data_IF_880706897004
#
_entry.id   IF_880706897004
#
_cell.length_a   1.000
_cell.length_b   1.000
_cell.length_c   1.000
_cell.angle_alpha   90.00
_cell.angle_beta   90.00
_cell.angle_gamma   90.00
#
_symmetry.space_group_name_H-M   'P 1'
#
loop_
_entity.id
_entity.type
_entity.pdbx_description
1 polymer ?
#
# COMPACT_ATOMS: atom_id res chain seq x y z
N UNK A 1 19.86 1.81 -38.47
CA UNK A 1 18.81 2.08 -37.16
C UNK A 1 19.80 2.67 -36.53
N UNK A 2 18.63 3.77 -35.90
CA UNK A 2 19.40 5.42 -34.60
C UNK A 2 18.86 4.49 -33.32
N UNK A 3 20.14 5.44 -32.61
CA UNK A 3 19.62 5.44 -30.94
C UNK A 3 18.12 6.21 -30.90
N UNK A 4 16.83 5.32 -30.03
CA UNK A 4 15.88 6.14 -29.69
C UNK A 4 16.34 6.92 -28.56
N UNK A 5 17.24 7.79 -28.05
CA UNK A 5 17.33 8.96 -27.34
C UNK A 5 17.02 10.18 -28.03
N UNK A 6 16.29 11.11 -27.75
CA UNK A 6 15.66 12.19 -28.57
C UNK A 6 16.80 13.06 -29.07
N UNK A 7 17.88 13.15 -28.41
CA UNK A 7 19.06 13.90 -28.41
C UNK A 7 20.30 12.91 -29.20
N UNK A 8 19.65 11.75 -29.31
CA UNK A 8 20.87 11.16 -29.89
C UNK A 8 21.02 10.54 -31.17
N UNK A 9 21.79 10.93 -32.37
CA UNK A 9 21.79 10.66 -33.72
C UNK A 9 22.78 9.08 -33.91
N UNK A 10 23.15 8.83 -32.62
CA UNK A 10 23.99 7.72 -33.05
C UNK A 10 23.92 6.39 -34.14
N UNK A 11 24.27 5.78 -34.85
CA UNK A 11 24.06 4.97 -35.99
C UNK A 11 23.85 3.48 -35.15
N UNK A 12 22.90 2.47 -35.45
CA UNK A 12 23.43 1.30 -33.96
C UNK A 12 23.47 0.30 -35.46
N UNK A 13 24.24 -0.78 -34.62
CA UNK A 13 24.60 -1.87 -35.60
C UNK A 13 23.38 -2.68 -35.93
N UNK A 14 23.12 -3.46 -36.79
CA UNK A 14 21.68 -4.70 -37.04
C UNK A 14 21.52 -5.02 -35.98
N UNK A 15 20.00 -5.41 -35.61
CA UNK A 15 19.22 -6.18 -35.19
C UNK A 15 20.09 -7.46 -34.60
N UNK A 16 20.59 -8.09 -35.38
CA UNK A 16 21.29 -9.38 -35.27
C UNK A 16 22.45 -9.29 -34.28
N UNK A 17 23.03 -8.24 -34.01
CA UNK A 17 24.13 -8.09 -33.92
C UNK A 17 24.40 -7.33 -32.32
N UNK A 18 23.02 -6.79 -32.75
CA UNK A 18 22.82 -5.52 -31.32
C UNK A 18 21.05 -5.32 -30.72
N UNK A 19 20.91 -6.20 -30.00
CA UNK A 19 19.39 -6.26 -29.25
C UNK A 19 19.06 -4.91 -28.58
N UNK A 20 19.71 -4.20 -28.59
CA UNK A 20 19.32 -2.79 -28.04
C UNK A 20 18.61 -1.46 -28.69
N UNK A 21 17.74 -0.69 -28.57
CA UNK A 21 17.40 0.26 -28.62
C UNK A 21 17.89 1.79 -28.45
N UNK A 22 18.93 1.41 -27.98
CA UNK A 22 19.67 2.91 -27.20
C UNK A 22 21.45 2.40 -27.70
N UNK A 23 22.23 3.41 -27.90
CA UNK A 23 23.47 3.23 -27.83
C UNK A 23 24.50 2.85 -27.19
N UNK A 24 25.12 2.47 -26.52
CA UNK A 24 26.17 1.97 -25.38
C UNK A 24 26.39 3.09 -24.68
N UNK A 25 26.45 4.52 -24.99
CA UNK A 25 27.10 5.62 -24.57
C UNK A 25 25.62 5.86 -23.74
N UNK A 26 24.69 6.26 -24.86
CA UNK A 26 23.34 6.16 -23.70
C UNK A 26 22.70 5.41 -22.82
N UNK A 27 23.44 3.98 -22.92
CA UNK A 27 23.04 3.16 -21.94
C UNK A 27 23.92 3.44 -20.44
N UNK A 28 25.14 3.99 -20.76
CA UNK A 28 26.33 3.80 -19.89
C UNK A 28 25.50 5.08 -18.63
N UNK A 29 25.44 6.39 -19.52
CA UNK A 29 24.85 7.18 -19.01
C UNK A 29 23.58 7.19 -18.35
N UNK A 30 22.72 6.36 -18.56
CA UNK A 30 21.05 6.22 -17.67
C UNK A 30 21.91 5.68 -16.70
N UNK A 31 22.78 4.31 -16.91
CA UNK A 31 23.40 3.74 -15.99
C UNK A 31 23.97 4.77 -14.37
N UNK A 32 25.00 5.34 -15.26
CA UNK A 32 25.76 6.32 -14.03
C UNK A 32 24.46 7.12 -13.74
N UNK A 33 23.27 7.89 -14.71
CA UNK A 33 22.01 8.51 -13.74
C UNK A 33 21.65 7.80 -12.76
N UNK A 34 20.96 6.57 -12.66
CA UNK A 34 20.22 5.73 -11.70
C UNK A 34 21.22 5.65 -11.07
N UNK A 35 22.51 4.94 -10.73
CA UNK A 35 23.52 4.98 -9.82
C UNK A 35 23.68 6.59 -8.81
N UNK A 36 23.89 7.39 -9.63
CA UNK A 36 23.60 8.55 -8.70
C UNK A 36 22.38 9.32 -8.14
N UNK A 37 21.59 8.92 -8.17
CA UNK A 37 19.85 8.89 -8.07
C UNK A 37 20.20 8.08 -6.88
N UNK A 38 20.40 6.82 -6.85
CA UNK A 38 20.41 5.85 -5.68
C UNK A 38 21.49 6.18 -4.29
N UNK A 39 22.64 6.61 -5.20
CA UNK A 39 23.38 6.98 -4.21
C UNK A 39 22.95 8.63 -3.53
N UNK A 40 22.04 9.56 -3.79
CA UNK A 40 21.46 10.79 -2.82
C UNK A 40 20.68 10.09 -1.95
N UNK A 41 20.06 9.35 -3.01
CA UNK A 41 18.68 8.97 -1.70
C UNK A 41 19.08 7.97 -0.74
N UNK A 42 20.27 7.02 -0.96
CA UNK A 42 20.84 6.90 0.11
C UNK A 42 21.59 7.44 0.91
N UNK A 43 22.38 8.60 0.57
CA UNK A 43 23.04 9.76 1.45
C UNK A 43 21.73 10.65 1.76
N UNK A 44 21.06 10.90 1.18
CA UNK A 44 19.74 11.81 2.18
C UNK A 44 19.55 10.73 3.65
N UNK A 45 18.61 9.79 2.64
CA UNK A 45 18.26 8.29 3.70
C UNK A 45 19.38 8.72 5.46
N UNK A 46 20.53 8.22 5.23
CA UNK A 46 21.58 8.36 6.24
C UNK A 46 21.67 9.46 6.82
N UNK A 47 21.31 10.85 6.46
CA UNK A 47 21.47 11.86 6.48
C UNK A 47 20.51 12.41 7.73
N UNK A 48 19.53 12.18 7.45
CA UNK A 48 18.23 11.93 7.61
C UNK A 48 18.35 11.10 9.32
N UNK A 49 19.10 10.05 9.14
CA UNK A 49 18.99 9.01 10.85
C UNK A 49 19.90 9.29 11.61
N UNK A 50 21.05 10.33 10.65
CA UNK A 50 22.35 10.82 10.82
C UNK A 50 21.77 12.32 12.09
N UNK A 51 20.72 12.80 12.18
CA UNK A 51 19.93 14.07 12.28
C UNK A 51 19.27 14.38 13.82
N UNK A 52 18.96 12.59 13.96
CA UNK A 52 18.01 12.34 15.06
C UNK A 52 18.57 12.64 16.62
N UNK A 53 19.88 13.07 16.58
CA UNK A 53 20.59 13.49 18.02
C UNK A 53 20.67 14.46 18.59
N UNK A 54 20.81 15.10 17.62
CA UNK A 54 20.89 17.21 17.80
C UNK A 54 19.41 18.29 17.66
N UNK A 55 19.19 18.36 18.97
CA UNK A 55 17.92 19.01 19.38
C UNK A 55 18.06 20.75 19.12
N UNK A 56 17.74 20.98 17.67
CA UNK A 56 17.83 22.31 17.50
C UNK A 56 16.46 22.85 16.66
N UNK A 57 15.70 24.13 17.60
CA UNK A 57 14.59 24.69 17.08
C UNK A 57 14.75 25.10 15.62
N UNK A 58 14.26 24.85 14.42
CA UNK A 58 14.20 25.56 13.47
C UNK A 58 12.85 25.67 12.93
N UNK A 59 12.26 27.12 13.11
CA UNK A 59 11.14 27.53 12.70
C UNK A 59 10.28 27.56 10.99
N UNK A 60 9.16 27.19 11.16
CA UNK A 60 8.15 27.12 10.04
C UNK A 60 8.27 27.76 8.51
N UNK A 61 8.45 27.56 7.35
CA UNK A 61 7.65 27.89 6.58
C UNK A 61 7.85 27.23 4.87
N UNK A 62 6.86 26.13 5.29
CA UNK A 62 6.98 25.26 4.03
C UNK A 62 5.12 24.64 3.62
N UNK A 63 4.69 26.06 2.53
CA UNK A 63 3.44 25.82 2.74
C UNK A 63 3.01 24.91 0.88
N UNK A 64 2.81 24.24 0.79
CA UNK A 64 2.59 23.66 -0.16
C UNK A 64 1.09 22.71 -0.21
N UNK A 65 0.27 22.13 -1.36
CA UNK A 65 -1.19 22.39 -0.71
C UNK A 65 -1.74 21.77 -1.31
N UNK A 66 -2.18 20.20 -0.31
CA UNK A 66 -3.45 19.20 -0.76
C UNK A 66 -3.88 18.74 0.48
N UNK A 67 -5.22 19.30 0.16
CA UNK A 67 -6.80 18.75 0.47
C UNK A 67 -6.72 18.43 2.12
N UNK A 68 -6.38 19.46 3.32
CA UNK A 68 -6.98 19.38 4.58
C UNK A 68 -8.59 19.66 4.60
N UNK A 69 -9.26 18.57 3.76
CA UNK A 69 -11.10 18.87 3.61
C UNK A 69 -11.29 17.94 4.82
N UNK A 70 -11.30 18.90 6.26
CA UNK A 70 -12.04 19.67 7.32
C UNK A 70 -13.61 19.10 6.96
N UNK A 71 -13.76 18.31 7.39
CA UNK A 71 -15.83 17.33 7.04
C UNK A 71 -15.46 15.80 6.56
N UNK A 72 -14.94 15.13 6.32
CA UNK A 72 -15.15 13.95 5.83
C UNK A 72 -14.89 12.70 6.92
N UNK A 73 -14.69 12.65 8.11
CA UNK A 73 -14.42 11.75 8.73
C UNK A 73 -15.48 11.92 9.97
N UNK A 74 -16.33 10.88 10.29
CA UNK A 74 -16.69 10.67 11.40
C UNK A 74 -16.31 10.35 12.43
N UNK A 75 -16.52 11.21 14.03
CA UNK A 75 -15.38 10.70 15.49
C UNK A 75 -16.22 9.87 15.85
N UNK A 76 -15.53 8.54 16.04
CA UNK A 76 -15.74 7.27 17.05
C UNK A 76 -15.25 7.60 18.35
N UNK A 77 -15.41 6.95 19.59
CA UNK A 77 -14.94 7.00 20.79
C UNK A 77 -13.79 5.48 20.88
N UNK A 78 -14.50 4.85 19.94
CA UNK A 78 -12.98 3.47 19.58
C UNK A 78 -13.25 3.35 18.72
N UNK A 79 -12.66 1.58 18.74
CA UNK A 79 -12.61 1.31 17.04
C UNK A 79 -13.94 0.44 16.79
N UNK A 80 -14.22 -0.23 17.96
CA UNK A 80 -15.05 -1.26 17.88
C UNK A 80 -16.56 -0.53 17.33
N UNK A 81 -16.91 0.72 18.18
CA UNK A 81 -17.90 1.47 17.55
C UNK A 81 -17.94 2.05 15.72
N UNK A 82 -16.76 2.40 15.49
CA UNK A 82 -16.32 2.67 13.82
C UNK A 82 -16.30 1.39 13.24
N UNK A 83 -16.42 0.06 13.51
CA UNK A 83 -16.14 -0.99 13.11
C UNK A 83 -18.01 -1.64 12.85
N UNK A 84 -18.34 -1.41 13.90
CA UNK A 84 -19.74 -1.84 13.60
C UNK A 84 -20.29 -0.85 12.74
N UNK A 85 -20.22 0.45 12.77
CA UNK A 85 -21.18 1.13 11.63
C UNK A 85 -20.37 1.23 10.01
N UNK A 86 -19.16 0.76 9.75
CA UNK A 86 -18.73 0.16 8.85
C UNK A 86 -19.05 -0.78 8.07
N UNK A 87 -19.31 -2.26 9.39
CA UNK A 87 -20.01 -3.27 8.76
C UNK A 87 -21.49 -2.76 8.03
N UNK A 88 -22.21 -1.64 8.74
CA UNK A 88 -23.49 -1.47 8.45
C UNK A 88 -23.57 -0.64 7.28
N UNK A 89 -22.47 0.06 6.90
CA UNK A 89 -22.65 0.72 5.58
C UNK A 89 -22.41 0.00 4.36
N UNK A 90 -21.36 -1.06 4.84
CA UNK A 90 -20.89 -1.74 3.06
C UNK A 90 -22.03 -2.61 2.59
N UNK A 91 -23.16 -3.02 3.22
CA UNK A 91 -23.98 -3.68 2.84
C UNK A 91 -25.04 -3.00 1.81
N UNK A 92 -24.37 -1.88 1.37
CA UNK A 92 -24.99 -0.80 0.34
C UNK A 92 -24.15 -1.12 -1.12
N UNK A 93 -24.70 -0.82 -2.00
CA UNK A 93 -23.84 -1.35 -3.55
C UNK A 93 -22.53 0.18 -3.67
N UNK A 94 -22.89 0.97 -3.30
CA UNK A 94 -21.95 2.23 -3.12
C UNK A 94 -21.65 3.17 -1.63
N UNK A 95 -20.87 2.84 -0.74
CA UNK A 95 -20.48 3.21 0.12
C UNK A 95 -18.82 3.56 0.12
N UNK A 96 -19.64 5.33 0.56
CA UNK A 96 -18.17 5.84 1.30
C UNK A 96 -17.94 6.44 2.57
N UNK A 97 -17.57 5.64 3.47
CA UNK A 97 -17.29 5.51 4.48
C UNK A 97 -15.85 6.53 5.16
N UNK A 98 -15.86 7.13 6.04
CA UNK A 98 -14.95 8.01 6.98
C UNK A 98 -15.33 7.89 8.09
N UNK A 99 -14.56 7.22 8.79
CA UNK A 99 -14.49 7.41 10.71
C UNK A 99 -13.15 7.82 10.92
N UNK A 100 -12.67 8.36 12.11
CA UNK A 100 -11.79 8.56 12.84
C UNK A 100 -11.99 8.21 14.15
N UNK A 101 -10.43 8.09 15.18
CA UNK A 101 -10.78 7.58 16.60
C UNK A 101 -9.19 7.74 17.07
N UNK A 102 -9.50 7.75 18.22
CA UNK A 102 -7.90 7.89 19.33
C UNK A 102 -7.63 7.35 19.77
N UNK A 103 -6.11 6.70 20.24
CA UNK A 103 -5.88 5.21 21.27
C UNK A 103 -4.39 6.31 22.01
N UNK A 104 -4.55 5.74 23.05
CA UNK A 104 -3.07 5.94 23.94
C UNK A 104 -2.29 5.67 22.79
N UNK A 105 -0.67 6.25 23.16
CA UNK A 105 0.56 5.85 22.62
C UNK A 105 0.63 4.45 23.02
N UNK A 106 1.35 3.50 22.46
CA UNK A 106 2.12 2.21 22.54
C UNK A 106 3.49 2.19 21.83
N UNK A 107 4.33 2.33 22.88
CA UNK A 107 5.91 2.50 22.03
C UNK A 107 6.33 1.06 21.66
N UNK A 108 5.70 -0.38 22.04
CA UNK A 108 5.96 -1.23 21.11
C UNK A 108 5.04 -1.77 19.91
N UNK A 109 4.16 -0.47 19.32
CA UNK A 109 3.77 -0.58 18.28
C UNK A 109 3.71 0.57 17.34
N UNK A 110 4.57 0.64 16.69
CA UNK A 110 4.86 1.45 15.51
C UNK A 110 3.41 2.31 14.68
N UNK A 111 3.79 3.13 14.07
CA UNK A 111 2.51 3.46 13.25
C UNK A 111 2.21 2.89 12.04
N UNK A 112 3.27 2.74 11.46
CA UNK A 112 2.75 1.11 10.13
C UNK A 112 2.78 -0.18 10.64
N UNK A 113 2.76 -0.44 11.89
CA UNK A 113 1.99 -1.89 12.53
C UNK A 113 0.92 -1.48 12.69
N UNK A 114 0.47 -0.34 13.17
CA UNK A 114 -0.43 0.08 13.41
C UNK A 114 -1.66 -0.06 12.52
N UNK A 115 -1.33 0.98 11.20
CA UNK A 115 -1.72 1.15 10.21
C UNK A 115 -2.40 -0.55 9.28
N UNK A 116 -0.91 -0.74 9.69
CA UNK A 116 -1.05 -2.88 9.45
C UNK A 116 -1.96 -3.78 9.82
N UNK A 117 -2.44 -3.19 11.64
CA UNK A 117 -3.69 -4.43 11.74
C UNK A 117 -5.05 -3.64 11.60
N UNK A 118 -4.61 -2.13 11.47
CA UNK A 118 -6.51 -1.48 10.71
C UNK A 118 -6.66 -2.30 10.15
N UNK A 119 -5.77 -2.08 8.26
CA UNK A 119 -6.12 -2.68 7.28
C UNK A 119 -6.75 -4.24 7.73
N UNK A 120 -6.15 -5.20 8.21
CA UNK A 120 -6.41 -6.24 8.54
C UNK A 120 -8.16 -6.61 9.26
N UNK A 121 -8.10 -5.36 10.17
CA UNK A 121 -9.60 -5.53 10.80
C UNK A 121 -10.34 -5.02 9.82
N UNK A 122 -10.44 -4.06 8.93
CA UNK A 122 -10.84 -3.57 8.19
C UNK A 122 -11.31 -4.58 6.61
N UNK A 123 -10.87 -5.42 6.72
CA UNK A 123 -11.13 -6.76 5.60
C UNK A 123 -11.76 -7.61 7.02
N UNK A 124 -11.91 -8.16 8.15
CA UNK A 124 -12.29 -9.00 8.87
C UNK A 124 -13.44 -8.39 8.53
N UNK A 125 -13.65 -6.86 8.95
CA UNK A 125 -14.79 -5.65 9.11
C UNK A 125 -15.97 -6.02 7.81
N UNK A 126 -14.88 -6.11 7.09
CA UNK A 126 -15.99 -6.05 5.30
C UNK A 126 -15.97 -6.99 4.44
N UNK A 127 -15.18 -7.75 4.42
CA UNK A 127 -14.70 -8.97 3.82
C UNK A 127 -13.91 -8.72 2.53
N UNK A 128 -13.52 -7.34 2.22
CA UNK A 128 -12.72 -6.79 0.77
C UNK A 128 -11.76 -6.99 1.02
N UNK A 129 -10.92 -7.62 0.06
CA UNK A 129 -9.04 -7.17 0.24
C UNK A 129 -8.89 -5.75 -0.23
N UNK A 130 -7.78 -5.18 -0.26
CA UNK A 130 -7.08 -4.41 -0.66
C UNK A 130 -5.93 -4.78 -1.19
N UNK A 131 -5.23 -3.93 -2.02
CA UNK A 131 -3.78 -4.42 -2.63
C UNK A 131 -3.38 -3.01 -2.12
N UNK A 132 -2.12 -2.98 -1.38
CA UNK A 132 -1.37 -1.26 -1.26
C UNK A 132 -0.53 -0.83 -2.82
N UNK A 133 -1.36 0.28 -2.42
CA UNK A 133 -0.85 1.30 -3.55
C UNK A 133 0.20 2.30 -3.53
N UNK A 134 -0.30 2.89 -2.59
CA UNK A 134 1.26 3.93 -1.80
C UNK A 134 1.11 3.35 -0.42
N UNK A 135 2.40 4.02 0.53
CA UNK A 135 2.64 3.73 1.86
C UNK A 135 4.13 3.97 2.48
N UNK A 136 3.83 5.33 2.48
CA UNK A 136 4.82 6.30 3.21
C UNK A 136 4.67 6.78 4.52
N UNK A 137 5.73 6.89 4.86
CA UNK A 137 5.70 8.13 6.42
C UNK A 137 5.36 9.13 6.25
N UNK A 138 4.55 9.71 7.69
CA UNK A 138 4.03 10.77 7.70
C UNK A 138 4.96 11.45 8.78
N UNK A 139 5.16 12.61 8.77
CA UNK A 139 6.22 13.44 9.48
C UNK A 139 6.03 13.27 11.17
N UNK A 140 4.31 13.15 11.42
CA UNK A 140 4.17 12.65 12.70
C UNK A 140 3.54 11.28 12.74
N UNK A 141 3.57 10.14 11.50
CA UNK A 141 2.65 9.08 11.70
C UNK A 141 3.14 8.12 10.45
N UNK A 142 2.09 7.52 9.90
CA UNK A 142 2.28 6.55 8.88
C UNK A 142 0.90 6.79 7.99
N UNK A 143 0.64 6.52 6.43
CA UNK A 143 -0.37 6.62 5.62
C UNK A 143 0.03 5.54 4.46
N UNK A 144 -1.00 4.86 4.79
CA UNK A 144 -1.12 3.71 3.53
C UNK A 144 -2.44 3.85 2.67
N UNK A 145 -2.55 4.11 1.38
CA UNK A 145 -3.68 4.38 0.48
C UNK A 145 -3.40 2.49 -0.23
N UNK A 146 -4.36 2.15 -0.48
CA UNK A 146 -4.93 0.71 -1.04
C UNK A 146 -5.83 0.46 -1.69
N UNK A 147 -5.86 -0.13 -3.20
CA UNK A 147 -6.69 -0.39 -4.09
C UNK A 147 -7.77 -1.50 -3.79
N UNK A 148 -9.10 -1.90 -4.15
CA UNK A 148 -9.87 -3.00 -4.20
C UNK A 148 -8.89 -4.28 -5.25
N UNK A 149 -8.76 -5.33 -4.48
CA UNK A 149 -7.96 -6.11 -5.08
C UNK A 149 -8.43 -6.78 -6.01
N UNK A 150 -10.19 -6.58 -6.29
CA UNK A 150 -11.28 -7.21 -7.39
C UNK A 150 -11.46 -6.18 -8.44
N UNK A 151 -10.23 -5.09 -8.40
CA UNK A 151 -11.01 -3.83 -9.28
C UNK A 151 -10.26 -4.11 -10.71
N UNK A 152 -10.59 -3.74 -11.66
CA UNK A 152 -10.75 -4.37 -12.90
C UNK A 152 -9.12 -3.04 -13.35
N UNK A 153 -9.51 -2.31 -13.11
CA UNK A 153 -8.62 -1.13 -13.47
C UNK A 153 -7.45 -0.84 -13.22
N UNK A 154 -7.22 -1.83 -11.97
CA UNK A 154 -5.74 -2.06 -11.46
C UNK A 154 -5.38 -3.47 -11.48
N UNK A 155 -5.43 -4.04 -12.80
CA UNK A 155 -4.83 -5.35 -13.37
C UNK A 155 -3.68 -5.08 -13.70
N UNK A 156 -2.53 -5.47 -12.94
CA UNK A 156 -0.97 -5.47 -13.59
C UNK A 156 -1.34 -6.54 -14.95
N UNK A 157 -0.53 -5.71 -15.74
CA UNK A 157 -0.28 -6.45 -17.03
C UNK A 157 0.41 -7.48 -17.15
N UNK A 158 -0.07 -8.83 -18.20
CA UNK A 158 0.55 -10.18 -17.62
C UNK A 158 2.27 -9.33 -18.02
N UNK A 159 3.03 -10.39 -17.51
CA UNK A 159 4.43 -10.91 -17.54
C UNK A 159 4.76 -11.57 -19.01
N UNK A 160 5.69 -10.97 -20.00
CA UNK A 160 5.18 -11.04 -21.48
C UNK A 160 5.71 -12.91 -21.31
N UNK A 161 5.31 -13.24 -23.01
CA UNK A 161 5.85 -14.84 -23.45
C UNK A 161 7.17 -14.39 -23.11
N UNK A 162 7.91 -15.35 -22.23
CA UNK A 162 9.34 -15.78 -22.47
C UNK A 162 9.37 -17.06 -22.59
N UNK A 163 9.84 -17.72 -23.04
CA UNK A 163 10.67 -18.90 -23.03
C UNK A 163 11.04 -19.86 -21.95
N UNK A 164 9.85 -20.39 -21.46
CA UNK A 164 10.12 -21.39 -20.07
C UNK A 164 9.46 -20.84 -18.85
N UNK A 165 8.52 -19.82 -18.98
CA UNK A 165 7.20 -19.63 -18.27
C UNK A 165 6.57 -19.98 -17.91
N UNK A 166 6.84 -21.18 -16.64
CA UNK A 166 5.34 -21.78 -16.08
C UNK A 166 4.34 -20.66 -15.77
N UNK A 167 3.25 -21.24 -17.15
CA UNK A 167 2.02 -20.47 -16.80
C UNK A 167 1.34 -20.93 -16.04
N UNK A 168 0.76 -20.48 -14.53
CA UNK A 168 0.15 -21.28 -13.35
C UNK A 168 -1.39 -20.90 -13.91
N UNK A 169 -1.81 -22.37 -13.84
CA UNK A 169 -2.81 -22.62 -14.33
C UNK A 169 -4.53 -22.54 -13.68
N UNK A 170 -4.31 -21.62 -12.99
CA UNK A 170 -4.92 -20.83 -11.60
C UNK A 170 -6.05 -19.52 -12.56
N UNK A 171 -7.24 -20.03 -12.77
CA UNK A 171 -8.53 -19.47 -13.57
C UNK A 171 -8.37 -17.99 -12.76
N UNK A 172 -8.50 -16.86 -13.52
CA UNK A 172 -7.78 -15.67 -12.75
C UNK A 172 -9.45 -15.11 -12.22
N UNK A 173 -9.37 -14.26 -10.78
CA UNK A 173 -10.61 -14.05 -10.05
C UNK A 173 -10.93 -12.97 -11.12
N UNK A 174 -12.25 -13.17 -10.78
CA UNK A 174 -13.05 -12.02 -11.60
C UNK A 174 -13.17 -10.61 -10.92
N UNK A 175 -13.10 -10.05 -12.29
CA UNK A 175 -13.03 -8.12 -11.79
C UNK A 175 -13.79 -7.80 -11.91
N UNK A 176 -13.95 -6.35 -10.74
CA UNK A 176 -15.39 -5.30 -10.91
C UNK A 176 -14.97 -4.28 -11.65
N UNK A 177 -15.73 -3.31 -12.04
CA UNK A 177 -15.55 -2.09 -12.26
C UNK A 177 -15.80 -1.34 -10.48
N UNK A 178 -15.58 -1.78 -9.51
CA UNK A 178 -15.41 -1.07 -8.18
C UNK A 178 -14.61 -0.02 -7.73
N UNK A 179 -13.58 0.30 -8.66
CA UNK A 179 -12.41 1.74 -8.26
C UNK A 179 -12.26 1.88 -6.62
N UNK A 180 -11.82 0.75 -5.78
CA UNK A 180 -12.89 0.41 -4.66
C UNK A 180 -11.17 1.20 -4.21
N UNK A 181 -11.14 2.02 -3.02
CA UNK A 181 -10.30 2.61 -2.36
C UNK A 181 -10.25 2.47 -0.92
N UNK A 182 -9.24 2.27 0.01
CA UNK A 182 -9.04 2.14 1.40
C UNK A 182 -7.78 3.32 1.64
N UNK A 183 -7.94 4.12 2.86
CA UNK A 183 -6.71 4.99 2.99
C UNK A 183 -6.78 4.58 4.48
N UNK A 184 -5.72 4.16 5.03
CA UNK A 184 -5.47 4.25 6.75
C UNK A 184 -4.57 5.40 7.20
N UNK A 185 -4.41 6.14 7.85
CA UNK A 185 -3.25 6.89 8.68
C UNK A 185 -3.64 6.66 10.01
N UNK A 186 -2.28 6.40 10.79
CA UNK A 186 -2.35 6.40 11.90
C UNK A 186 -1.28 8.07 12.60
N UNK A 187 -1.71 8.59 13.07
CA UNK A 187 -0.82 10.11 13.18
C UNK A 187 -1.09 10.81 15.17
N UNK A 188 -0.32 11.53 14.97
CA UNK A 188 -0.26 12.42 16.33
C UNK A 188 -1.72 13.17 16.19
N UNK A 189 -2.14 13.49 17.45
CA UNK A 189 -3.41 13.79 17.70
C UNK A 189 -2.50 15.41 18.24
N UNK A 190 -3.04 16.14 17.45
CA UNK A 190 -2.76 17.58 17.51
C UNK A 190 -3.45 18.34 18.45
N UNK A 191 -4.39 17.69 19.31
CA UNK A 191 -5.64 18.56 19.90
C UNK A 191 -5.76 18.26 21.30
N UNK A 192 -5.00 17.69 22.18
CA UNK A 192 -4.89 17.45 23.17
C UNK A 192 -3.41 17.45 24.28
N UNK A 193 -3.23 17.91 25.16
CA UNK A 193 -1.52 17.80 25.82
C UNK A 193 -1.50 16.41 25.98
N UNK A 194 -2.26 15.16 25.93
CA UNK A 194 -2.20 13.66 25.95
C UNK A 194 -1.45 13.05 24.66
N UNK A 195 -0.59 13.11 24.84
CA UNK A 195 0.27 11.92 24.19
C UNK A 195 -0.99 11.31 23.45
N UNK A 196 -1.59 11.19 22.65
CA UNK A 196 -2.28 9.56 21.68
C UNK A 196 -2.18 9.96 20.24
N UNK A 197 -2.34 9.07 19.77
CA UNK A 197 -2.70 9.00 18.40
C UNK A 197 -3.69 8.77 17.85
N UNK A 198 -4.70 9.39 16.79
CA UNK A 198 -5.09 9.75 15.56
C UNK A 198 -5.26 8.22 15.11
N UNK A 199 -6.15 7.60 14.60
CA UNK A 199 -6.19 6.84 13.62
C UNK A 199 -7.82 6.99 12.68
N UNK A 200 -7.15 6.98 11.08
CA UNK A 200 -8.70 7.14 10.22
C UNK A 200 -8.28 6.27 9.20
N UNK A 201 -9.59 5.54 9.18
CA UNK A 201 -10.20 5.05 8.13
C UNK A 201 -10.88 5.44 7.11
N UNK A 202 -10.38 5.22 6.07
CA UNK A 202 -11.76 6.17 4.86
C UNK A 202 -12.09 4.96 3.75
N UNK A 203 -12.97 4.22 3.49
CA UNK A 203 -13.12 3.34 2.46
C UNK A 203 -13.89 4.02 1.45
N UNK A 204 -13.42 4.07 -0.18
CA UNK A 204 -15.00 4.33 -0.82
C UNK A 204 -14.57 3.24 -2.19
N UNK A 205 -16.48 2.77 -2.37
CA UNK A 205 -16.25 1.38 -2.90
C UNK A 205 -17.41 1.27 -3.53
N UNK A 206 -17.99 0.70 -5.03
CA UNK A 206 -18.53 1.65 -6.01
C UNK A 206 -19.61 0.28 -6.39
N UNK A 207 -19.04 -1.18 -6.13
CA UNK A 207 -19.68 -2.18 -6.56
C UNK A 207 -19.53 -2.84 -5.48
N UNK A 208 -20.81 -3.24 -4.90
CA UNK A 208 -20.49 -4.65 -4.27
C UNK A 208 -20.22 -5.79 -5.59
N UNK A 209 -19.04 -6.86 -4.84
CA UNK A 209 -19.00 -7.92 -5.51
C UNK A 209 -18.77 -8.79 -4.15
N UNK A 210 -18.50 -10.37 -4.64
CA UNK A 210 -17.91 -11.39 -3.64
C UNK A 210 -17.16 -11.18 -2.95
N UNK A 211 -17.18 -11.22 -1.59
CA UNK A 211 -16.00 -11.05 -0.80
C UNK A 211 -15.21 -12.29 -0.66
N UNK A 212 -14.18 -11.55 -0.07
CA UNK A 212 -13.18 -12.66 0.58
C UNK A 212 -13.92 -13.71 1.93
N UNK A 213 -13.62 -14.98 1.34
CA UNK A 213 -13.94 -15.95 2.58
C UNK A 213 -12.47 -16.42 2.88
N UNK A 214 -12.10 -16.41 4.02
CA UNK A 214 -11.27 -17.11 5.03
C UNK A 214 -11.45 -18.44 4.38
N UNK A 215 -10.47 -18.96 3.68
CA UNK A 215 -10.43 -20.73 3.48
C UNK A 215 -9.56 -20.98 4.29
N UNK A 216 -9.04 -20.43 5.67
CA UNK A 216 -7.90 -21.13 6.16
C UNK A 216 -8.84 -22.52 6.89
N UNK A 217 -7.84 -23.43 7.10
CA UNK A 217 -8.88 -24.26 7.79
C UNK A 217 -8.88 -24.32 9.06
N UNK A 218 -9.77 -24.71 9.89
CA UNK A 218 -10.24 -24.55 10.93
C UNK A 218 -8.74 -25.03 11.67
N UNK A 219 -8.84 -25.20 12.89
CA UNK A 219 -7.41 -25.64 13.68
C UNK A 219 -7.81 -27.01 14.40
N UNK A 220 -9.70 -27.05 14.51
CA UNK A 220 -9.86 -29.00 15.18
C UNK A 220 -9.54 -29.52 13.26
N UNK A 221 -9.83 -28.88 12.43
CA UNK A 221 -9.63 -29.73 11.17
C UNK A 221 -7.75 -30.25 10.65
N UNK A 222 -7.46 -29.45 11.48
CA UNK A 222 -5.86 -29.58 11.32
C UNK A 222 -5.57 -30.38 11.89
N UNK A 223 -6.05 -30.30 13.23
CA UNK A 223 -5.74 -31.26 14.43
C UNK A 223 -6.24 -32.69 14.26
N UNK A 224 -7.35 -33.17 13.50
CA UNK A 224 -7.72 -34.27 13.18
C UNK A 224 -6.65 -34.67 11.65
N UNK A 225 -6.25 -33.88 11.31
CA UNK A 225 -5.06 -34.68 10.03
C UNK A 225 -3.67 -34.87 10.63
N UNK A 226 -3.35 -34.06 11.62
CA UNK A 226 -2.32 -34.81 12.18
C UNK A 226 -2.56 -35.81 13.28
N UNK A 227 -3.52 -35.81 13.75
CA UNK A 227 -3.75 -36.96 14.54
C UNK A 227 -3.64 -38.53 13.74
N UNK A 228 -4.52 -37.85 12.50
CA UNK A 228 -4.63 -39.43 11.81
C UNK A 228 -3.59 -39.35 10.89
N UNK A 229 -2.69 -38.92 10.94
CA UNK A 229 -0.92 -39.09 10.19
C UNK A 229 0.02 -39.87 11.52
N UNK A 230 -0.52 -39.38 12.53
CA UNK A 230 -0.03 -40.14 13.56
C UNK A 230 -0.59 -41.26 14.06
N UNK A 231 -1.21 -41.84 13.59
CA UNK A 231 -1.87 -43.12 14.35
C UNK A 231 -1.87 -43.73 13.24
N UNK A 232 -1.54 -44.15 12.36
CA UNK A 232 -1.09 -44.65 10.84
C UNK A 232 0.02 -45.09 10.48
N UNK A 233 0.93 -45.09 11.69
CA UNK A 233 2.10 -45.49 11.99
C UNK A 233 2.30 -46.75 13.29
#
# INVERSE_FOLDING_TARGET
>A
RICSTSKCRTQLPPEAEYKHKTCQKCRELDRIRKQKKRAEEKTLKRSREESEDEDVPVNSNDTHPIYRQAGLYTRYPNAETLFKDLRAAIKHDHTEFGGEFTLPPDPMITDKERVRMMISDVWKATGYRFTVHDNRPLETGHKTILWCSQGAEHKRSRKGEQEGIVHRDTVGMCRYACRGQLTVTSKDSTVSDTDTKRISVRVKHYKKHIPYYDVSMPEEATEIIRDNLLTST
#
